data_IF_598770644817
#
_entry.id   IF_598770644817
#
_cell.length_a   1.000
_cell.length_b   1.000
_cell.length_c   1.000
_cell.angle_alpha   90.00
_cell.angle_beta   90.00
_cell.angle_gamma   90.00
#
_symmetry.space_group_name_H-M   'P 1'
#
loop_
_entity.id
_entity.type
_entity.pdbx_description
1 polymer ?
#
# COMPACT_ATOMS: atom_id res chain seq x y z
N UNK A 1 -23.67 10.71 -4.36
CA UNK A 1 -24.09 11.20 -5.39
C UNK A 1 -23.88 10.23 -6.99
N UNK A 2 -23.39 9.15 -7.14
CA UNK A 2 -23.15 7.89 -8.09
C UNK A 2 -24.80 7.25 -8.30
N UNK A 3 -25.55 7.79 -8.80
CA UNK A 3 -26.60 6.50 -9.11
C UNK A 3 -26.70 5.84 -9.92
N UNK A 4 -25.44 4.74 -9.89
CA UNK A 4 -25.25 3.54 -10.47
C UNK A 4 -25.77 2.42 -10.12
N UNK A 5 -26.66 1.69 -10.15
CA UNK A 5 -27.48 0.09 -9.41
C UNK A 5 -26.23 -0.77 -9.58
N UNK A 6 -24.97 -0.60 -10.55
CA UNK A 6 -24.10 -2.09 -10.23
C UNK A 6 -23.56 -1.60 -9.39
N UNK A 7 -22.64 -0.22 -8.87
CA UNK A 7 -21.71 0.32 -8.50
C UNK A 7 -22.38 -0.03 -6.98
N UNK A 8 -23.73 0.59 -6.94
CA UNK A 8 -24.48 0.24 -5.02
C UNK A 8 -24.40 -1.63 -5.08
N UNK A 9 -25.19 -2.06 -5.74
CA UNK A 9 -24.75 -3.86 -5.62
C UNK A 9 -23.00 -4.30 -5.08
N UNK A 10 -22.30 -4.12 -5.80
CA UNK A 10 -21.21 -4.06 -5.87
C UNK A 10 -21.01 -3.15 -4.23
N UNK A 11 -21.10 -2.23 -3.90
CA UNK A 11 -20.41 -1.37 -2.43
C UNK A 11 -21.38 -2.51 -1.20
N UNK A 12 -22.71 -2.72 -1.44
CA UNK A 12 -23.54 -3.70 -0.42
C UNK A 12 -22.87 -5.39 -0.41
N UNK A 13 -21.91 -5.49 -1.64
CA UNK A 13 -21.29 -7.05 -1.45
C UNK A 13 -20.40 -6.88 -0.82
N UNK A 14 -19.69 -5.86 -0.45
CA UNK A 14 -18.44 -5.43 0.04
C UNK A 14 -18.39 -6.11 1.40
N UNK A 15 -17.29 -7.02 1.59
CA UNK A 15 -16.81 -7.36 3.02
C UNK A 15 -15.91 -7.27 3.76
N UNK A 16 -14.87 -6.01 3.28
CA UNK A 16 -13.87 -4.88 3.78
C UNK A 16 -14.08 -4.07 3.19
N UNK A 17 -13.47 -2.73 4.32
CA UNK A 17 -13.59 -1.50 4.18
C UNK A 17 -11.78 -1.23 3.10
N UNK A 18 -11.10 -2.26 2.77
CA UNK A 18 -10.23 -2.03 1.71
C UNK A 18 -10.64 -2.18 0.32
N UNK A 19 -11.88 -3.17 0.16
CA UNK A 19 -12.84 -3.60 -1.26
C UNK A 19 -12.89 -2.17 -1.43
N UNK A 20 -14.14 -1.63 -0.60
CA UNK A 20 -14.94 -0.43 -0.77
C UNK A 20 -13.98 0.76 -0.93
N UNK A 21 -13.22 0.87 -0.42
CA UNK A 21 -12.27 1.83 -0.61
C UNK A 21 -11.53 1.72 -2.41
N UNK A 22 -11.26 0.72 -2.62
CA UNK A 22 -10.80 0.53 -4.30
C UNK A 22 -12.01 1.01 -4.78
N UNK A 23 -13.12 -0.10 -4.79
CA UNK A 23 -14.32 0.72 -5.73
C UNK A 23 -14.61 2.16 -5.52
N UNK A 24 -14.81 2.70 -4.79
CA UNK A 24 -14.95 4.61 -4.12
C UNK A 24 -13.58 5.31 -4.58
N UNK A 25 -12.53 4.68 -4.59
CA UNK A 25 -11.44 5.67 -5.54
C UNK A 25 -12.03 6.64 -6.64
N UNK A 26 -12.55 5.80 -7.56
CA UNK A 26 -12.43 6.73 -9.22
C UNK A 26 -13.34 8.02 -8.57
N UNK A 27 -14.23 7.53 -7.67
CA UNK A 27 -15.60 8.86 -7.15
C UNK A 27 -14.93 9.95 -6.23
N UNK A 28 -13.93 9.47 -5.55
CA UNK A 28 -12.93 10.00 -4.20
C UNK A 28 -12.65 11.74 -4.76
N UNK A 29 -13.44 13.12 -4.02
CA UNK A 29 -12.78 13.91 -4.84
C UNK A 29 -11.34 13.78 -4.75
N UNK A 30 -10.35 14.52 -5.97
CA UNK A 30 -8.85 14.16 -5.88
C UNK A 30 -8.60 15.30 -4.94
N UNK A 31 -7.22 15.77 -4.42
CA UNK A 31 -6.52 16.49 -4.48
C UNK A 31 -5.75 17.23 -6.29
N UNK A 32 -4.91 18.37 -6.00
CA UNK A 32 -4.18 18.71 -7.37
C UNK A 32 -3.20 17.72 -7.50
N UNK A 33 -3.65 16.81 -7.99
CA UNK A 33 -2.63 16.00 -9.24
C UNK A 33 -1.93 16.60 -10.20
N UNK A 34 -1.34 15.55 -10.88
CA UNK A 34 -0.34 15.84 -12.33
C UNK A 34 -1.34 15.53 -12.94
N UNK A 35 -1.93 14.91 -13.33
CA UNK A 35 -3.20 14.36 -13.96
C UNK A 35 -4.58 15.35 -14.10
N UNK A 36 -4.95 15.51 -12.68
CA UNK A 36 -5.60 17.07 -12.52
C UNK A 36 -5.47 18.59 -12.79
N UNK A 37 -4.31 18.49 -13.01
CA UNK A 37 -4.01 19.56 -13.69
C UNK A 37 -3.86 19.82 -15.32
N UNK A 38 -3.35 18.66 -15.86
CA UNK A 38 -3.20 18.43 -17.44
C UNK A 38 -4.40 18.48 -17.15
N UNK A 39 -5.65 17.88 -16.85
CA UNK A 39 -7.28 17.59 -17.38
C UNK A 39 -7.56 19.27 -17.34
N UNK A 40 -7.02 20.19 -16.74
CA UNK A 40 -7.73 21.40 -16.68
C UNK A 40 -6.97 22.32 -17.62
N UNK A 41 -5.77 21.95 -17.66
CA UNK A 41 -5.41 22.27 -18.81
C UNK A 41 -5.78 22.04 -20.46
N UNK A 42 -6.99 21.17 -20.24
CA UNK A 42 -7.77 20.73 -21.56
C UNK A 42 -6.69 19.90 -22.49
N UNK A 43 -5.87 18.88 -21.76
CA UNK A 43 -5.18 17.91 -22.23
C UNK A 43 -5.64 16.59 -22.46
N UNK A 44 -7.20 15.83 -22.31
CA UNK A 44 -7.79 15.31 -22.26
C UNK A 44 -7.75 14.51 -23.72
N UNK A 45 -8.06 15.46 -24.77
CA UNK A 45 -8.54 15.03 -26.13
C UNK A 45 -6.56 14.58 -26.58
N UNK A 46 -5.37 15.10 -26.24
CA UNK A 46 -4.29 14.76 -26.63
C UNK A 46 -4.14 13.04 -25.83
N UNK A 47 -4.78 13.20 -24.41
CA UNK A 47 -4.45 11.38 -24.24
C UNK A 47 -5.62 10.59 -24.65
N UNK A 48 -6.37 10.80 -25.70
CA UNK A 48 -7.08 10.19 -26.32
C UNK A 48 -6.77 10.14 -27.71
N UNK A 49 -6.11 10.71 -28.08
CA UNK A 49 -5.12 10.68 -29.13
C UNK A 49 -4.07 9.79 -29.37
N UNK A 50 -3.10 9.65 -28.36
CA UNK A 50 -2.09 8.61 -28.00
C UNK A 50 -3.06 7.08 -28.02
N UNK A 51 -4.00 7.24 -27.76
CA UNK A 51 -4.48 5.92 -27.74
C UNK A 51 -5.08 5.45 -28.78
N UNK A 52 -5.08 6.41 -29.72
CA UNK A 52 -5.99 6.11 -31.28
C UNK A 52 -5.13 6.31 -32.39
N UNK A 53 -4.25 7.08 -32.08
CA UNK A 53 -3.29 7.18 -33.40
C UNK A 53 -2.01 6.72 -33.51
N UNK A 54 -1.93 6.49 -34.96
CA UNK A 54 -1.26 5.20 -35.71
C UNK A 54 0.14 5.91 -36.77
N UNK A 55 -0.41 7.19 -36.31
CA UNK A 55 0.18 8.36 -37.36
C UNK A 55 1.86 8.58 -37.63
N UNK A 56 1.94 8.97 -35.42
CA UNK A 56 3.06 9.60 -35.43
C UNK A 56 3.55 11.03 -35.29
N UNK A 57 2.37 11.35 -35.42
CA UNK A 57 2.00 12.84 -35.18
C UNK A 57 2.22 13.52 -34.18
N UNK A 58 2.56 13.06 -33.12
CA UNK A 58 2.31 13.40 -31.75
C UNK A 58 2.85 14.74 -31.30
N UNK A 59 4.16 15.35 -31.91
CA UNK A 59 4.41 16.57 -31.56
C UNK A 59 3.70 17.39 -32.51
N UNK A 60 2.81 17.28 -33.69
CA UNK A 60 2.25 17.90 -34.17
C UNK A 60 1.08 18.54 -33.68
N UNK A 61 0.39 16.98 -33.12
CA UNK A 61 -0.58 17.40 -32.27
C UNK A 61 -0.67 18.32 -30.95
N UNK A 62 0.02 17.89 -30.02
CA UNK A 62 1.04 18.38 -29.06
C UNK A 62 1.07 19.93 -29.01
N UNK A 63 1.72 20.39 -29.95
CA UNK A 63 1.57 21.96 -30.40
C UNK A 63 0.29 23.07 -30.22
N UNK A 64 -0.95 21.93 -30.68
CA UNK A 64 -1.97 22.54 -30.58
C UNK A 64 -3.26 23.05 -29.02
N UNK A 65 -2.28 22.24 -28.27
CA UNK A 65 -2.23 22.58 -26.50
C UNK A 65 -1.27 23.01 -25.67
N UNK A 66 -0.56 24.02 -26.52
CA UNK A 66 0.20 24.94 -25.80
C UNK A 66 -0.46 25.65 -24.56
N UNK A 67 -0.06 26.01 -23.89
CA UNK A 67 -0.83 27.10 -22.95
C UNK A 67 0.22 27.44 -21.75
N UNK A 68 -0.12 28.52 -21.23
CA UNK A 68 1.32 28.89 -20.00
C UNK A 68 1.71 27.83 -18.97
N UNK A 69 0.38 27.01 -18.79
CA UNK A 69 1.49 26.27 -17.80
C UNK A 69 1.57 24.70 -18.51
N UNK A 70 1.91 24.65 -19.69
CA UNK A 70 2.40 23.81 -20.88
C UNK A 70 2.86 24.39 -21.63
N UNK A 71 4.39 24.79 -21.61
CA UNK A 71 4.67 25.61 -22.79
C UNK A 71 5.84 24.53 -24.06
N UNK A 72 5.92 23.99 -23.62
CA UNK A 72 6.32 22.54 -24.71
C UNK A 72 5.48 21.69 -25.02
N UNK A 73 6.12 21.21 -26.19
CA UNK A 73 5.27 20.31 -26.61
C UNK A 73 5.48 18.74 -25.71
N UNK A 74 6.86 18.78 -25.23
CA UNK A 74 7.13 17.66 -24.41
C UNK A 74 6.54 17.86 -23.08
N UNK A 75 6.05 18.76 -23.00
CA UNK A 75 5.53 19.23 -21.02
C UNK A 75 3.81 18.89 -21.35
N UNK A 76 3.45 19.18 -22.89
CA UNK A 76 2.08 18.74 -23.07
C UNK A 76 1.74 17.24 -23.62
N UNK A 77 2.50 16.59 -24.24
CA UNK A 77 2.54 15.28 -24.13
C UNK A 77 2.64 14.31 -22.88
N UNK A 78 3.79 14.95 -21.78
CA UNK A 78 3.92 14.09 -20.39
C UNK A 78 2.35 14.50 -19.63
N UNK A 79 2.18 15.56 -19.70
CA UNK A 79 0.53 15.86 -19.44
C UNK A 79 -0.15 15.03 -19.90
N UNK A 80 -0.72 14.58 -21.31
CA UNK A 80 -1.49 13.42 -21.41
C UNK A 80 -1.00 11.94 -20.74
N UNK A 81 0.07 11.77 -20.72
CA UNK A 81 0.66 10.66 -20.03
C UNK A 81 0.16 10.98 -18.62
N UNK A 82 0.31 11.74 -17.99
CA UNK A 82 -0.03 11.53 -16.79
C UNK A 82 -1.79 11.50 -16.32
N UNK A 83 -2.35 12.03 -17.33
CA UNK A 83 -3.55 11.36 -17.37
C UNK A 83 -4.42 10.21 -17.38
N UNK A 84 -3.50 9.25 -18.41
CA UNK A 84 -3.00 8.20 -18.79
C UNK A 84 -2.87 7.14 -17.25
N UNK A 85 -1.93 8.00 -16.69
CA UNK A 85 -1.38 7.04 -15.54
C UNK A 85 -2.25 7.17 -14.18
N UNK A 86 -3.08 8.21 -14.48
CA UNK A 86 -4.00 8.43 -13.27
C UNK A 86 -5.24 7.39 -13.69
N UNK A 87 -5.80 6.96 -14.52
CA UNK A 87 -6.40 6.31 -15.06
C UNK A 87 -6.09 5.04 -15.06
N UNK A 88 -5.15 4.61 -15.27
CA UNK A 88 -4.58 3.03 -14.72
C UNK A 88 -4.80 3.14 -13.64
N UNK A 89 -3.98 3.86 -12.59
CA UNK A 89 -4.15 3.96 -11.14
C UNK A 89 -5.55 3.66 -10.22
N UNK A 90 -6.40 4.02 -11.08
CA UNK A 90 -7.48 4.17 -10.71
C UNK A 90 -8.16 2.98 -11.14
N UNK A 91 -7.78 1.75 -11.88
CA UNK A 91 -8.69 0.63 -12.09
C UNK A 91 -8.46 0.13 -10.99
N UNK A 92 -9.51 -0.48 -10.25
CA UNK A 92 -9.47 -1.22 -9.38
C UNK A 92 -9.17 -2.48 -9.68
N UNK A 93 -9.32 -3.22 -11.33
CA UNK A 93 -9.01 -4.64 -11.31
C UNK A 93 -7.54 -4.65 -11.35
N UNK A 94 -6.81 -3.71 -11.49
CA UNK A 94 -5.00 -3.90 -11.63
C UNK A 94 -4.71 -3.97 -10.15
N UNK A 95 -5.29 -3.73 -9.78
CA UNK A 95 -5.32 -3.78 -7.59
C UNK A 95 -5.60 -4.79 -7.08
N UNK A 96 -6.48 -5.17 -7.21
CA UNK A 96 -6.97 -6.92 -7.11
C UNK A 96 -6.51 -7.56 -7.80
N UNK A 97 -5.47 -7.72 -9.03
CA UNK A 97 -4.93 -8.41 -9.57
C UNK A 97 -3.51 -8.53 -8.56
N UNK A 98 -2.95 -7.37 -8.59
CA UNK A 98 -1.57 -7.09 -7.76
C UNK A 98 -1.32 -7.43 -6.20
N UNK A 99 -2.71 -7.27 -5.39
CA UNK A 99 -3.14 -7.78 -4.12
C UNK A 99 -2.93 -8.83 -4.21
N UNK A 100 -3.93 -10.00 -5.04
CA UNK A 100 -3.49 -11.11 -5.22
C UNK A 100 -2.47 -12.09 -5.56
N UNK A 101 -1.64 -11.44 -6.56
CA UNK A 101 -0.12 -11.66 -6.96
C UNK A 101 0.93 -11.83 -5.39
N UNK A 102 0.84 -10.30 -4.79
CA UNK A 102 1.59 -10.60 -3.62
C UNK A 102 1.42 -11.06 -2.57
N UNK A 103 -0.14 -11.33 -2.31
CA UNK A 103 -0.53 -12.41 -1.07
C UNK A 103 0.47 -14.11 -1.75
N UNK A 104 0.15 -14.80 -2.85
CA UNK A 104 1.09 -15.53 -3.48
C UNK A 104 2.65 -15.69 -3.15
N UNK A 105 3.38 -14.68 -4.03
CA UNK A 105 4.61 -14.82 -4.41
C UNK A 105 5.23 -13.23 -3.41
N UNK A 106 4.87 -12.66 -3.23
CA UNK A 106 5.18 -11.24 -2.35
C UNK A 106 6.04 -11.54 -1.21
N UNK A 107 7.25 -10.77 -1.05
CA UNK A 107 7.80 -10.95 -0.02
C UNK A 107 7.69 -9.20 0.97
N UNK A 108 7.60 -9.77 2.60
CA UNK A 108 8.07 -8.10 2.70
C UNK A 108 9.20 -8.73 3.74
N UNK A 109 9.86 -7.35 3.59
CA UNK A 109 11.78 -7.30 3.77
C UNK A 109 12.01 -6.20 4.20
N UNK A 110 12.54 -6.48 5.64
CA UNK A 110 13.35 -5.34 6.54
C UNK A 110 14.74 -5.18 6.86
N UNK A 111 15.08 -3.66 7.00
CA UNK A 111 16.52 -3.52 6.87
C UNK A 111 16.89 -3.01 8.44
N UNK A 112 17.81 -2.83 8.43
CA UNK A 112 18.11 -2.26 9.79
C UNK A 112 18.84 -0.82 9.53
N UNK A 113 18.50 0.14 10.28
CA UNK A 113 18.75 1.56 10.01
C UNK A 113 20.36 1.78 10.26
N UNK A 114 21.11 2.43 9.38
CA UNK A 114 22.59 2.59 9.72
C UNK A 114 22.44 3.61 10.92
N UNK A 115 23.09 3.29 12.15
CA UNK A 115 23.41 4.37 13.49
C UNK A 115 22.38 4.23 13.97
N UNK A 116 21.21 3.11 14.50
CA UNK A 116 19.93 3.38 14.69
C UNK A 116 20.48 2.20 16.30
N UNK A 117 20.11 3.51 17.86
CA UNK A 117 20.82 2.40 19.32
C UNK A 117 20.07 1.41 19.67
N UNK A 118 19.53 0.81 18.96
CA UNK A 118 18.53 -0.51 19.47
C UNK A 118 18.74 -1.76 18.58
N UNK A 119 19.51 -2.77 19.69
CA UNK A 119 19.96 -4.38 19.35
C UNK A 119 18.64 -4.99 19.12
N UNK A 120 17.05 -4.27 20.01
CA UNK A 120 16.24 -5.39 19.85
C UNK A 120 15.70 -5.27 18.58
N UNK A 121 16.30 -4.96 17.30
CA UNK A 121 15.32 -5.20 16.18
C UNK A 121 16.64 -5.85 14.65
N UNK A 122 17.68 -6.34 15.99
CA UNK A 122 18.92 -7.83 15.50
C UNK A 122 18.58 -8.19 14.04
N UNK A 123 17.70 -9.21 14.94
CA UNK A 123 17.12 -10.22 14.22
C UNK A 123 16.02 -10.01 12.83
N UNK A 124 15.83 -8.68 12.26
CA UNK A 124 15.16 -7.97 11.31
C UNK A 124 16.29 -7.44 10.00
N UNK A 125 17.25 -7.45 10.56
CA UNK A 125 18.60 -6.60 9.85
C UNK A 125 17.95 -6.96 7.99
N UNK A 126 18.18 -8.51 7.78
CA UNK A 126 18.38 -8.83 6.73
C UNK A 126 16.30 -9.33 6.37
N UNK A 127 15.72 -9.25 7.36
CA UNK A 127 14.40 -10.10 7.40
C UNK A 127 13.51 -10.38 5.85
N UNK A 128 13.49 -11.37 5.20
CA UNK A 128 12.94 -11.51 4.10
C UNK A 128 11.71 -12.69 4.48
N UNK A 129 10.62 -12.84 4.35
CA UNK A 129 9.69 -13.58 4.09
C UNK A 129 8.58 -13.46 3.61
N UNK A 130 7.71 -14.41 2.74
CA UNK A 130 6.57 -14.44 2.33
C UNK A 130 5.58 -13.58 3.02
N UNK A 131 4.65 -12.72 2.05
CA UNK A 131 3.41 -11.90 2.87
C UNK A 131 2.62 -12.78 3.37
N UNK A 132 2.56 -14.15 3.30
CA UNK A 132 1.20 -15.14 3.23
C UNK A 132 1.86 -16.02 4.60
N UNK A 133 3.17 -15.77 5.37
CA UNK A 133 3.72 -16.54 6.23
C UNK A 133 4.04 -15.79 7.38
N UNK A 134 4.08 -14.67 6.82
CA UNK A 134 4.73 -13.42 8.09
C UNK A 134 3.74 -14.27 9.32
N UNK A 135 4.32 -13.99 10.48
CA UNK A 135 3.31 -14.21 11.79
C UNK A 135 3.34 -12.86 12.36
N UNK A 136 2.09 -12.84 12.94
CA UNK A 136 1.54 -11.60 13.80
C UNK A 136 2.44 -10.57 14.41
N UNK A 137 3.55 -11.44 15.24
CA UNK A 137 4.27 -10.80 16.36
C UNK A 137 5.49 -10.10 15.52
N UNK A 138 5.75 -10.73 14.12
CA UNK A 138 6.87 -10.34 13.32
C UNK A 138 6.11 -8.94 12.90
N UNK A 139 5.15 -9.09 12.38
CA UNK A 139 4.45 -7.75 12.07
C UNK A 139 3.96 -6.39 12.51
N UNK A 140 4.03 -6.80 14.15
CA UNK A 140 3.63 -5.53 15.51
C UNK A 140 5.34 -5.60 15.65
N UNK A 141 6.36 -6.54 15.39
CA UNK A 141 7.28 -5.98 15.73
C UNK A 141 8.35 -5.05 15.05
N UNK A 142 8.14 -5.84 13.48
CA UNK A 142 8.68 -4.72 12.51
C UNK A 142 8.08 -3.11 12.26
N UNK A 143 6.25 -3.46 12.62
CA UNK A 143 5.74 -1.82 12.75
C UNK A 143 5.87 -1.03 13.84
N UNK A 144 6.76 -1.48 14.99
CA UNK A 144 7.02 -0.94 16.16
C UNK A 144 8.97 -0.64 15.45
N UNK A 145 9.65 -1.31 14.90
CA UNK A 145 10.68 -0.59 14.29
C UNK A 145 10.62 0.26 13.25
N UNK A 146 10.32 0.32 12.33
CA UNK A 146 9.88 1.34 11.66
C UNK A 146 9.41 2.36 12.32
N UNK A 147 8.08 2.25 13.16
CA UNK A 147 7.87 3.64 14.38
C UNK A 147 8.90 4.45 14.83
N UNK A 148 9.80 3.73 15.16
CA UNK A 148 11.05 3.80 16.04
C UNK A 148 12.22 4.61 15.02
N UNK A 149 11.88 4.26 13.75
CA UNK A 149 13.21 4.58 12.62
C UNK A 149 14.44 3.78 12.75
N UNK A 150 14.19 2.56 13.73
CA UNK A 150 15.34 1.65 13.59
C UNK A 150 15.98 0.61 12.46
N UNK A 151 14.30 0.06 11.92
CA UNK A 151 14.04 -0.34 10.67
C UNK A 151 12.91 0.50 9.20
N UNK A 152 13.96 0.10 8.02
CA UNK A 152 13.42 -0.09 6.94
C UNK A 152 12.74 -0.91 6.50
N UNK A 153 11.02 -1.09 6.04
CA UNK A 153 10.54 -1.98 5.28
C UNK A 153 10.05 -1.83 4.07
N UNK A 154 10.02 -3.03 3.02
CA UNK A 154 9.91 -2.85 2.04
C UNK A 154 9.50 -4.34 1.77
N UNK A 155 8.13 -4.37 0.36
CA UNK A 155 7.74 -5.39 -0.15
C UNK A 155 8.40 -5.39 -1.43
N UNK A 156 8.68 -6.65 -1.72
CA UNK A 156 9.04 -6.98 -3.06
C UNK A 156 8.39 -7.62 -3.50
N UNK A 157 7.28 -7.30 -4.75
CA UNK A 157 6.66 -8.20 -6.01
C UNK A 157 7.51 -8.60 -7.06
N UNK A 158 6.92 -9.42 -8.08
CA UNK A 158 7.38 -9.54 -9.58
C UNK A 158 6.67 -8.36 -10.24
N UNK A 159 7.60 -7.54 -10.24
CA UNK A 159 7.30 -5.82 -10.76
C UNK A 159 7.40 -6.46 -12.35
N UNK A 160 8.33 -7.37 -13.09
CA UNK A 160 8.03 -7.93 -14.08
C UNK A 160 6.54 -8.23 -14.75
N UNK A 161 6.48 -9.74 -13.88
CA UNK A 161 5.07 -9.92 -14.70
C UNK A 161 3.73 -9.33 -14.62
N UNK A 162 3.89 -8.33 -13.20
CA UNK A 162 2.55 -7.01 -12.96
C UNK A 162 2.65 -5.62 -14.13
N UNK A 163 3.89 -5.33 -14.54
CA UNK A 163 4.13 -4.55 -15.48
C UNK A 163 3.58 -5.19 -17.11
N UNK A 164 4.20 -6.27 -17.46
CA UNK A 164 3.90 -7.13 -18.95
C UNK A 164 2.82 -7.35 -18.57
N UNK A 165 1.41 -6.85 -17.64
CA UNK A 165 0.26 -7.85 -17.17
C UNK A 165 -0.21 -6.79 -18.21
N UNK A 166 0.06 -4.71 -17.00
CA UNK A 166 -0.69 -4.03 -17.66
C UNK A 166 -0.17 -3.64 -18.71
N UNK A 167 0.80 -3.84 -19.49
CA UNK A 167 0.98 -3.74 -20.50
C UNK A 167 0.22 -3.79 -21.86
N UNK A 168 0.21 -5.13 -21.73
CA UNK A 168 -0.57 -6.35 -22.63
C UNK A 168 -1.91 -5.86 -22.78
N UNK A 169 -2.66 -4.62 -21.54
CA UNK A 169 -4.13 -4.68 -21.62
C UNK A 169 -4.38 -3.30 -22.29
N UNK A 170 -3.38 -2.11 -21.65
CA UNK A 170 -2.88 -0.85 -21.90
C UNK A 170 -2.62 -0.24 -23.18
N UNK A 171 -1.43 -1.32 -23.73
CA UNK A 171 -0.68 -0.88 -25.08
C UNK A 171 -1.49 -1.00 -25.88
N UNK A 172 -2.07 0.06 -26.83
CA UNK A 172 -2.54 -0.29 -28.12
C UNK A 172 -2.02 -1.09 -29.42
N UNK A 173 -2.29 -1.67 -29.81
CA UNK A 173 -1.91 -2.68 -30.59
C UNK A 173 -1.12 -1.77 -31.90
N UNK A 174 -0.57 -1.94 -32.87
CA UNK A 174 0.68 -1.00 -33.37
C UNK A 174 0.41 0.18 -33.15
N UNK A 175 1.10 0.97 -32.07
CA UNK A 175 1.14 2.30 -31.46
C UNK A 175 2.63 2.81 -31.67
N UNK A 176 2.25 4.24 -32.75
CA UNK A 176 4.04 3.99 -32.55
C UNK A 176 4.69 4.72 -31.14
N UNK A 177 3.89 4.80 -30.48
CA UNK A 177 4.69 5.67 -29.07
C UNK A 177 4.49 4.41 -28.05
N UNK A 178 5.01 3.01 -28.07
CA UNK A 178 5.23 2.19 -27.38
C UNK A 178 6.02 2.33 -26.33
N UNK A 179 7.33 2.67 -26.48
CA UNK A 179 8.59 3.31 -25.62
C UNK A 179 8.12 4.26 -24.42
N UNK A 180 6.93 5.41 -25.12
CA UNK A 180 5.78 6.70 -23.98
C UNK A 180 4.96 5.54 -23.15
N UNK A 181 4.42 4.94 -23.93
CA UNK A 181 3.23 3.85 -22.86
C UNK A 181 3.90 3.22 -22.04
N UNK A 182 5.47 2.48 -22.32
CA UNK A 182 5.92 1.65 -21.63
C UNK A 182 6.79 2.16 -20.33
N UNK A 183 7.22 3.59 -20.58
CA UNK A 183 7.73 4.86 -19.34
C UNK A 183 6.45 5.06 -18.32
N UNK A 184 5.08 5.52 -19.38
CA UNK A 184 4.09 5.97 -17.87
C UNK A 184 3.29 4.87 -17.85
N UNK A 185 3.58 3.44 -18.15
CA UNK A 185 2.47 2.23 -17.33
C UNK A 185 3.98 1.96 -16.00
N UNK A 186 5.26 2.36 -15.99
CA UNK A 186 6.30 2.30 -14.97
C UNK A 186 6.02 3.01 -14.23
N UNK A 187 6.03 4.35 -14.36
CA UNK A 187 5.49 5.69 -13.53
C UNK A 187 4.24 5.74 -12.69
N UNK A 188 3.22 4.87 -13.25
CA UNK A 188 1.83 4.56 -13.04
C UNK A 188 2.14 3.45 -11.61
N UNK A 189 2.76 2.17 -12.24
CA UNK A 189 3.04 1.41 -11.28
C UNK A 189 3.64 2.24 -9.99
N UNK A 190 5.02 2.10 -9.99
CA UNK A 190 5.59 2.68 -9.26
C UNK A 190 5.46 3.71 -8.30
N UNK A 191 4.96 5.07 -8.82
CA UNK A 191 4.78 6.56 -8.06
C UNK A 191 3.57 5.90 -7.80
N UNK A 192 2.19 5.43 -8.18
CA UNK A 192 0.62 5.74 -7.65
C UNK A 192 -0.14 3.95 -6.98
N UNK A 193 0.35 2.81 -8.17
CA UNK A 193 -0.33 1.77 -7.60
C UNK A 193 0.69 1.25 -6.19
N UNK A 194 1.76 0.86 -6.38
CA UNK A 194 2.84 0.06 -5.49
C UNK A 194 2.75 0.74 -4.30
N UNK A 195 2.89 2.02 -4.03
CA UNK A 195 3.12 2.49 -2.49
C UNK A 195 1.50 2.83 -1.95
N UNK A 196 0.50 2.06 -2.67
CA UNK A 196 -0.77 2.47 -2.42
C UNK A 196 -1.10 1.11 -1.87
N UNK A 197 -0.87 -0.01 -2.76
CA UNK A 197 -1.28 -1.54 -2.52
C UNK A 197 0.05 -1.97 -1.05
N UNK A 198 1.10 -1.92 -1.39
CA UNK A 198 2.20 -2.03 -0.56
C UNK A 198 0.98 -1.25 0.77
N UNK A 199 0.49 -0.28 1.37
CA UNK A 199 0.16 -0.09 2.51
C UNK A 199 -1.39 -0.35 2.49
N UNK A 200 -2.13 -0.80 1.57
CA UNK A 200 -2.96 -1.49 2.11
C UNK A 200 -2.67 -3.28 2.68
N UNK A 201 -1.91 -3.73 1.79
CA UNK A 201 -1.12 -4.45 2.16
C UNK A 201 -1.07 -4.52 4.16
N UNK A 202 0.00 -3.59 3.88
CA UNK A 202 0.64 -3.44 5.68
C UNK A 202 -0.36 -3.41 6.55
N UNK A 203 -1.89 -2.46 6.36
CA UNK A 203 -2.80 -2.54 7.48
C UNK A 203 -3.41 -4.00 7.01
N UNK A 204 -4.03 -4.44 6.35
CA UNK A 204 -4.17 -5.75 6.00
C UNK A 204 -3.53 -6.80 7.80
N UNK A 205 -2.45 -7.08 6.91
CA UNK A 205 -1.37 -7.67 8.21
C UNK A 205 -1.40 -7.09 9.46
N UNK A 206 -1.41 -5.57 9.43
CA UNK A 206 -1.84 -5.46 10.90
C UNK A 206 -3.07 -5.49 12.16
N UNK A 207 -3.68 -5.39 10.95
CA UNK A 207 -5.88 -5.45 11.56
C UNK A 207 -5.73 -6.93 11.94
N UNK A 208 -5.09 -8.13 10.84
CA UNK A 208 -4.83 -9.22 11.60
C UNK A 208 -4.01 -9.46 12.60
N UNK A 209 -2.61 -8.85 13.26
CA UNK A 209 -1.84 -9.20 14.46
C UNK A 209 -2.56 -8.96 15.21
N UNK A 210 -3.14 -7.11 15.28
CA UNK A 210 -3.58 -6.75 16.51
C UNK A 210 -4.71 -7.66 17.11
N UNK A 211 -5.58 -8.01 16.18
CA UNK A 211 -6.40 -9.09 16.45
C UNK A 211 -6.36 -10.37 17.50
N UNK A 212 -5.32 -11.05 16.41
CA UNK A 212 -4.58 -11.99 17.18
C UNK A 212 -3.84 -11.76 18.55
N UNK A 213 -2.62 -10.89 18.54
CA UNK A 213 -2.44 -10.13 20.00
C UNK A 213 -3.43 -10.01 21.01
N UNK A 214 -4.39 -9.41 20.30
CA UNK A 214 -5.70 -9.57 21.88
C UNK A 214 -5.95 -10.43 22.19
N UNK A 215 -6.14 -11.53 21.34
CA UNK A 215 -6.98 -12.86 21.59
C UNK A 215 -5.84 -13.54 22.59
N UNK A 216 -4.95 -13.23 22.63
CA UNK A 216 -3.51 -14.05 23.07
C UNK A 216 -3.57 -13.41 24.46
N UNK A 217 -3.41 -11.98 24.49
CA UNK A 217 -3.20 -11.08 26.10
C UNK A 217 -4.84 -11.68 26.81
N UNK A 218 -6.02 -11.71 25.76
CA UNK A 218 -6.72 -11.92 26.92
C UNK A 218 -7.12 -13.25 27.32
N UNK A 219 -5.93 -14.72 26.66
CA UNK A 219 -6.33 -15.76 27.55
C UNK A 219 -5.14 -16.11 28.46
N UNK A 220 -4.28 -15.23 28.52
CA UNK A 220 -2.91 -14.89 29.28
C UNK A 220 -4.02 -14.27 30.60
N UNK A 221 -3.91 -13.27 30.46
CA UNK A 221 -4.88 -12.32 31.77
C UNK A 221 -5.80 -13.60 32.02
N UNK A 222 -7.09 -14.20 31.88
CA UNK A 222 -7.97 -15.18 32.28
C UNK A 222 -7.47 -15.80 32.83
N UNK A 223 -5.80 -17.19 32.04
CA UNK A 223 -4.99 -17.94 33.15
C UNK A 223 -4.48 -17.44 34.05
N UNK A 224 -4.03 -15.84 34.17
CA UNK A 224 -3.34 -15.18 35.48
C UNK A 224 -4.77 -14.97 36.42
N UNK A 225 -5.93 -14.45 36.26
CA UNK A 225 -7.12 -14.07 37.16
C UNK A 225 -7.27 -15.18 37.75
N UNK A 226 -7.66 -16.36 36.83
CA UNK A 226 -8.42 -17.51 37.45
C UNK A 226 -7.48 -18.54 37.91
N UNK A 227 -6.28 -18.31 38.19
CA UNK A 227 -5.47 -18.86 39.28
C UNK A 227 -5.93 -19.80 40.59
N UNK A 228 -6.07 -20.55 40.69
CA UNK A 228 -6.28 -21.42 41.99
C UNK A 228 -5.58 -20.10 43.12
N UNK A 229 -6.64 -19.78 44.21
CA UNK A 229 -6.07 -19.33 45.29
C UNK A 229 -4.98 -20.20 45.86
N UNK A 230 -4.08 -19.70 46.82
CA UNK A 230 -3.35 -20.94 47.84
C UNK A 230 -4.27 -20.51 49.40
N UNK A 231 -4.96 -21.53 49.46
CA UNK A 231 -5.67 -21.89 51.19
C UNK A 231 -5.04 -22.22 51.91
N UNK A 232 -5.34 -21.25 52.80
CA UNK A 232 -4.08 -21.74 53.96
C UNK A 232 -2.60 -21.29 54.04
N UNK A 233 -2.06 -20.80 53.48
CA UNK A 233 -0.63 -20.49 53.44
C UNK A 233 -0.54 -18.60 53.77
N UNK A 234 0.72 -18.72 54.47
CA UNK A 234 1.34 -17.09 54.86
C UNK A 234 1.95 -17.05 53.17
N UNK A 235 1.49 -15.68 52.31
CA UNK A 235 1.99 -15.25 51.30
C UNK A 235 2.65 -13.94 51.45
N UNK A 236 3.78 -14.12 51.35
CA UNK A 236 4.65 -13.13 50.81
C UNK A 236 4.82 -12.22 49.45
N UNK A 237 3.73 -11.57 48.87
CA UNK A 237 4.15 -11.02 47.46
C UNK A 237 5.40 -9.87 47.80
N UNK A 238 6.62 -10.04 46.61
CA UNK A 238 7.43 -9.50 46.11
C UNK A 238 7.30 -8.78 44.91
N UNK A 239 7.37 -7.89 44.69
CA UNK A 239 7.28 -6.99 43.03
C UNK A 239 8.69 -5.97 43.31
N UNK A 240 9.23 -6.50 42.39
CA UNK A 240 10.96 -5.82 42.70
C UNK A 240 10.61 -4.70 41.83
N UNK A 241 10.62 -3.27 42.37
CA UNK A 241 11.53 -2.20 41.54
C UNK A 241 12.87 -2.09 41.16
N UNK A 242 13.27 -1.70 39.46
CA UNK A 242 14.46 -1.12 38.95
C UNK A 242 15.13 0.07 39.97
N UNK A 243 14.20 0.89 40.18
CA UNK A 243 14.34 2.33 40.52
C UNK A 243 14.35 2.72 41.89
N UNK A 244 13.02 2.17 42.24
CA UNK A 244 12.60 2.75 43.12
C UNK A 244 12.30 1.94 44.70
N UNK A 245 12.91 0.43 44.76
CA UNK A 245 12.26 -0.16 45.62
C UNK A 245 12.05 -1.35 45.03
N UNK A 246 11.11 -2.31 46.09
CA UNK A 246 10.26 -3.12 46.01
C UNK A 246 9.30 -3.00 46.62
N UNK A 247 8.04 -3.40 46.28
CA UNK A 247 6.70 -3.97 46.92
C UNK A 247 6.41 -4.81 47.28
N UNK A 248 6.26 -4.86 48.68
CA UNK A 248 5.68 -6.07 49.58
C UNK A 248 4.36 -6.01 49.91
N UNK A 249 3.71 -6.98 50.20
CA UNK A 249 2.46 -7.50 50.27
C UNK A 249 2.42 -8.45 51.19
N UNK A 250 1.47 -8.73 52.39
CA UNK A 250 2.14 -10.06 53.20
C UNK A 250 0.30 -9.85 53.33
N UNK A 251 0.05 -11.31 53.23
CA UNK A 251 -1.47 -12.01 53.39
C UNK A 251 -1.28 -13.30 54.08
N UNK A 252 -2.10 -13.08 55.13
CA UNK A 252 -2.27 -13.89 56.39
C UNK A 252 -3.89 -15.20 55.95
#
# INVERSE_FOLDING_TARGET
KVDDPELRKKIEDCLSMSQLEDLYRPYKPKRLTRASKAIKAGLEPLAEFLLTDKTGALEQEAEKYLCEDYKTAEKVIQGAYDILAERISDNPNYRVFIKNHAQKSGLITCQKVEGAESDNFDNYRDYSRKISTVKSFNTLAINRGVNKKCLTMKFVFDDELILNHIKNLEIPTNTPYQEGFETMIKDSYMRLIYPSVSNDIFSSLMDVATDESIEEFKQSLRATLLYPPLKGRRILGFDPGFSHGCKLAFID
#
